data_IF_754941751771
#
_entry.id   IF_754941751771
#
_cell.length_a   1.000
_cell.length_b   1.000
_cell.length_c   1.000
_cell.angle_alpha   90.00
_cell.angle_beta   90.00
_cell.angle_gamma   90.00
#
_symmetry.space_group_name_H-M   'P 1'
#
loop_
_entity.id
_entity.type
_entity.pdbx_description
1 polymer ?
#
# COMPACT_ATOMS: atom_id res chain seq x y z
N UNK A 1 24.30 -14.69 -53.29
CA UNK A 1 23.60 -14.92 -52.24
C UNK A 1 24.08 -14.59 -50.96
N UNK A 2 24.29 -13.15 -50.48
CA UNK A 2 24.58 -12.69 -49.62
C UNK A 2 24.02 -11.38 -48.96
N UNK A 3 22.86 -10.49 -49.31
CA UNK A 3 22.94 -9.23 -49.06
C UNK A 3 21.87 -8.94 -48.08
N UNK A 4 21.03 -10.54 -47.91
CA UNK A 4 19.84 -10.43 -46.95
C UNK A 4 20.26 -10.32 -45.61
N UNK A 5 21.23 -10.64 -45.15
CA UNK A 5 21.68 -10.69 -43.44
C UNK A 5 21.89 -9.95 -42.48
N UNK A 6 22.16 -8.31 -43.55
CA UNK A 6 22.71 -7.56 -42.42
C UNK A 6 21.41 -6.83 -42.19
N UNK A 7 20.52 -6.82 -42.64
CA UNK A 7 19.31 -6.21 -41.75
C UNK A 7 18.50 -7.08 -40.79
N UNK A 8 18.84 -8.24 -40.70
CA UNK A 8 18.43 -9.23 -39.30
C UNK A 8 18.66 -8.60 -38.26
N UNK A 9 19.74 -7.80 -37.98
CA UNK A 9 20.53 -7.63 -36.46
C UNK A 9 20.20 -6.57 -36.15
N UNK A 10 19.42 -5.47 -36.45
CA UNK A 10 19.18 -4.34 -36.37
C UNK A 10 17.91 -4.54 -35.63
N UNK A 11 17.35 -5.42 -35.56
CA UNK A 11 15.92 -5.97 -35.32
C UNK A 11 15.80 -6.79 -34.09
N UNK A 12 16.53 -7.05 -33.41
CA UNK A 12 16.79 -8.00 -32.57
C UNK A 12 17.43 -6.91 -30.80
N UNK A 13 17.38 -6.00 -30.76
CA UNK A 13 18.09 -5.24 -30.02
C UNK A 13 17.06 -4.23 -29.12
N UNK A 14 15.54 -3.94 -29.80
CA UNK A 14 14.69 -3.45 -29.46
C UNK A 14 13.34 -4.31 -28.37
N UNK A 15 13.71 -5.63 -28.62
CA UNK A 15 12.55 -6.29 -27.60
C UNK A 15 12.77 -6.36 -26.31
N UNK A 16 13.79 -5.30 -25.30
CA UNK A 16 13.67 -5.76 -23.69
C UNK A 16 13.74 -4.35 -23.34
N UNK A 17 13.13 -3.51 -23.60
CA UNK A 17 12.61 -1.94 -22.92
C UNK A 17 11.39 -2.74 -22.78
N UNK A 18 10.91 -2.58 -21.46
CA UNK A 18 9.24 -2.59 -20.92
C UNK A 18 9.25 -0.98 -21.15
N UNK A 19 8.09 -0.92 -21.55
CA UNK A 19 7.24 0.53 -22.22
C UNK A 19 7.47 1.47 -20.71
N UNK A 20 7.93 2.79 -20.66
CA UNK A 20 7.83 3.51 -19.42
C UNK A 20 6.35 3.51 -18.52
N UNK A 21 5.11 3.12 -19.01
CA UNK A 21 4.25 2.88 -18.63
C UNK A 21 3.68 1.39 -17.82
N UNK A 22 4.48 0.58 -18.70
CA UNK A 22 4.89 -1.06 -18.11
C UNK A 22 5.72 -0.71 -16.82
N UNK A 23 6.61 0.12 -16.63
CA UNK A 23 7.69 -0.20 -15.71
C UNK A 23 6.51 0.69 -14.79
N UNK A 24 6.09 2.05 -14.85
CA UNK A 24 5.04 3.02 -13.84
C UNK A 24 3.99 1.81 -13.31
N UNK A 25 2.78 1.18 -14.09
CA UNK A 25 2.27 0.07 -13.80
C UNK A 25 2.98 -0.74 -12.64
N UNK A 26 3.90 -1.65 -12.81
CA UNK A 26 4.88 -2.31 -11.83
C UNK A 26 5.10 -2.00 -10.99
N UNK A 27 5.71 -0.62 -10.72
CA UNK A 27 5.97 0.16 -9.40
C UNK A 27 5.30 0.32 -8.35
N UNK A 28 4.08 0.69 -9.61
CA UNK A 28 2.46 1.44 -8.15
C UNK A 28 1.98 -0.34 -8.30
N UNK A 29 1.70 -1.03 -9.05
CA UNK A 29 1.26 -2.89 -8.30
C UNK A 29 2.50 -2.89 -7.31
N UNK A 30 3.91 -2.61 -7.02
CA UNK A 30 4.64 -2.90 -6.30
C UNK A 30 4.37 -2.42 -4.90
N UNK A 31 3.94 -1.56 -5.08
CA UNK A 31 3.90 -0.31 -3.85
C UNK A 31 2.54 -0.93 -3.26
N UNK A 32 1.63 -1.22 -3.72
CA UNK A 32 0.12 -2.08 -3.41
C UNK A 32 0.02 -2.80 -2.87
N UNK A 33 0.97 -3.96 -3.24
CA UNK A 33 1.30 -5.22 -2.93
C UNK A 33 2.09 -4.89 -1.48
N UNK A 34 2.79 -4.17 -1.19
CA UNK A 34 3.67 -3.89 -0.25
C UNK A 34 2.39 -3.49 1.15
N UNK A 35 1.46 -2.80 1.04
CA UNK A 35 1.06 -2.60 2.30
C UNK A 35 -0.09 -3.88 2.44
N UNK A 36 0.72 -4.28 3.71
CA UNK A 36 -0.25 -5.11 4.38
C UNK A 36 -1.51 -4.50 5.60
N UNK A 37 -2.61 -4.63 4.91
CA UNK A 37 -3.49 -4.28 5.63
C UNK A 37 -4.09 -5.19 6.64
N UNK A 38 -3.71 -4.30 7.77
CA UNK A 38 -4.16 -5.48 9.05
C UNK A 38 -5.39 -4.83 9.13
N UNK A 39 -6.71 -5.89 8.77
CA UNK A 39 -7.69 -5.37 8.97
C UNK A 39 -7.93 -5.88 10.10
N UNK A 40 -8.88 -5.46 10.92
CA UNK A 40 -9.33 -5.74 12.30
C UNK A 40 -10.96 -5.20 12.47
N UNK A 41 -12.24 -6.31 12.14
CA UNK A 41 -13.65 -5.54 12.06
C UNK A 41 -14.16 -5.81 13.29
N UNK A 42 -14.72 -4.35 14.00
CA UNK A 42 -14.96 -4.42 15.02
C UNK A 42 -16.20 -4.06 14.98
N UNK A 43 -17.58 -4.37 15.70
CA UNK A 43 -19.31 -4.07 15.70
C UNK A 43 -19.17 -2.90 16.24
N UNK A 44 -20.02 -2.07 15.00
CA UNK A 44 -20.47 -1.10 15.29
C UNK A 44 -20.71 -0.01 16.94
N UNK A 45 -21.44 -1.08 17.62
CA UNK A 45 -21.98 -0.49 18.53
C UNK A 45 -20.77 -0.69 19.93
N UNK A 46 -19.59 -1.14 19.71
CA UNK A 46 -18.56 -1.42 20.42
C UNK A 46 -17.41 -0.66 20.06
N UNK A 47 -17.49 0.16 18.95
CA UNK A 47 -16.69 1.22 18.69
C UNK A 47 -17.57 2.51 19.10
N UNK A 48 -18.48 2.48 19.07
CA UNK A 48 -19.26 3.62 18.98
C UNK A 48 -19.21 4.28 21.19
N UNK A 49 -19.06 3.17 21.58
CA UNK A 49 -18.77 3.44 23.39
C UNK A 49 -17.26 3.40 23.63
N UNK A 50 -16.54 3.24 22.44
CA UNK A 50 -15.00 2.62 23.23
C UNK A 50 -14.30 3.78 22.38
N UNK A 51 -14.84 4.03 21.39
CA UNK A 51 -13.88 4.67 20.15
C UNK A 51 -12.37 6.14 20.40
N UNK A 52 -12.92 6.48 21.04
CA UNK A 52 -11.40 7.18 21.97
C UNK A 52 -10.44 6.39 22.54
N UNK A 53 -10.48 5.48 23.03
CA UNK A 53 -9.89 4.45 23.95
C UNK A 53 -9.51 3.42 22.63
N UNK A 54 -10.13 3.13 21.54
CA UNK A 54 -9.59 2.01 20.51
C UNK A 54 -8.65 2.67 19.97
N UNK A 55 -8.57 4.05 19.77
CA UNK A 55 -8.05 4.72 18.65
C UNK A 55 -6.83 5.25 19.60
N UNK A 56 -6.92 5.41 20.70
CA UNK A 56 -5.46 5.62 21.90
C UNK A 56 -4.81 4.16 21.66
N UNK A 57 -5.41 3.09 21.92
CA UNK A 57 -4.41 1.98 22.20
C UNK A 57 -4.40 1.12 20.31
N UNK A 58 -4.45 1.91 19.41
CA UNK A 58 -3.89 1.71 18.12
C UNK A 58 -2.76 2.04 18.16
N UNK A 59 -2.93 3.88 18.25
CA UNK A 59 -1.74 4.64 18.21
C UNK A 59 -0.59 4.42 19.24
N UNK A 60 -0.96 3.96 20.42
CA UNK A 60 0.21 3.30 21.38
C UNK A 60 0.89 2.27 20.39
N UNK A 61 -0.07 1.48 20.22
CA UNK A 61 0.55 -0.36 19.56
C UNK A 61 1.27 0.40 19.01
N UNK A 62 1.03 1.26 17.42
CA UNK A 62 1.45 1.23 16.66
C UNK A 62 2.89 2.37 16.51
N UNK A 63 2.51 3.21 17.68
CA UNK A 63 4.24 3.86 18.34
C UNK A 63 5.06 2.90 18.59
N UNK A 64 4.73 2.47 19.56
CA UNK A 64 5.55 1.10 19.90
C UNK A 64 6.38 -0.07 19.60
N UNK A 65 5.50 -0.30 18.82
CA UNK A 65 6.31 -1.29 17.40
C UNK A 65 7.24 -0.63 16.67
N UNK A 66 6.71 0.63 16.34
CA UNK A 66 7.54 1.09 14.90
C UNK A 66 8.58 2.19 15.36
N UNK A 67 8.33 2.08 16.93
CA UNK A 67 9.22 2.94 17.21
C UNK A 67 9.01 4.53 17.00
N UNK A 68 7.70 5.16 16.28
CA UNK A 68 7.39 6.66 15.86
C UNK A 68 6.72 7.37 16.60
N UNK A 69 6.93 8.20 16.66
CA UNK A 69 5.76 9.37 17.57
C UNK A 69 4.68 9.54 17.29
N UNK A 70 3.26 9.42 18.11
CA UNK A 70 2.22 9.14 18.31
C UNK A 70 1.46 9.59 17.23
N UNK A 71 2.23 11.11 16.98
CA UNK A 71 1.69 12.52 16.15
C UNK A 71 1.75 12.00 14.24
N UNK A 72 2.50 11.16 14.24
CA UNK A 72 2.87 10.33 12.79
C UNK A 72 1.78 9.73 12.46
N UNK A 73 1.28 9.14 13.76
CA UNK A 73 -0.16 7.71 13.15
C UNK A 73 -1.50 8.36 13.27
N UNK A 74 -1.98 8.88 11.72
CA UNK A 74 -3.33 8.95 11.93
C UNK A 74 -4.14 7.95 11.96
N UNK A 75 -5.21 8.01 12.58
CA UNK A 75 -6.23 7.03 12.55
C UNK A 75 -7.84 7.60 12.19
N UNK A 76 -7.98 7.25 11.15
CA UNK A 76 -9.56 7.33 10.70
C UNK A 76 -10.10 5.79 10.81
N UNK A 77 -12.01 6.39 10.85
CA UNK A 77 -12.62 4.90 10.79
C UNK A 77 -13.40 5.21 9.57
N UNK A 78 -14.08 4.51 9.27
CA UNK A 78 -15.16 4.34 8.22
C UNK A 78 -16.62 3.30 8.28
N UNK A 79 -17.41 2.90 8.26
CA UNK A 79 -18.41 1.77 8.54
C UNK A 79 -18.56 1.89 6.91
N UNK A 80 -18.56 0.03 7.26
CA UNK A 80 -18.96 -0.20 5.81
C UNK A 80 -19.96 -1.90 6.15
N UNK A 81 -21.03 -1.95 5.84
CA UNK A 81 -21.80 -3.10 5.80
C UNK A 81 -22.13 -3.65 7.33
N UNK A 82 -22.31 -2.54 7.94
CA UNK A 82 -22.14 -2.81 9.73
C UNK A 82 -21.07 -3.05 10.40
N UNK A 83 -19.67 -2.93 9.71
CA UNK A 83 -18.53 -2.94 10.51
C UNK A 83 -17.65 -1.54 10.92
N UNK A 84 -16.38 -1.20 11.74
CA UNK A 84 -16.24 -0.42 11.19
C UNK A 84 -14.65 -0.49 11.25
N UNK A 85 -14.18 -0.21 9.81
CA UNK A 85 -12.97 -0.61 9.89
C UNK A 85 -11.75 0.86 9.76
N UNK A 86 -11.23 0.40 10.96
CA UNK A 86 -10.09 1.10 11.25
C UNK A 86 -9.00 1.50 10.12
N UNK A 87 -8.47 2.65 9.57
CA UNK A 87 -7.75 2.99 9.02
C UNK A 87 -6.16 3.93 9.40
N UNK A 88 -5.53 2.67 9.56
CA UNK A 88 -4.53 4.18 10.19
C UNK A 88 -3.34 4.27 8.85
N UNK A 89 -3.31 5.42 8.88
CA UNK A 89 -1.71 5.81 8.13
C UNK A 89 -0.71 6.16 8.81
N UNK A 90 0.40 5.83 8.51
CA UNK A 90 1.73 5.85 9.30
C UNK A 90 2.54 6.77 8.71
N UNK A 91 3.13 7.37 9.03
CA UNK A 91 4.29 8.39 8.25
C UNK A 91 5.66 7.94 8.96
N UNK A 92 6.86 7.49 8.14
CA UNK A 92 7.66 7.00 9.01
C UNK A 92 9.12 8.14 8.18
N UNK A 93 8.63 9.20 7.68
CA UNK A 93 9.92 9.94 7.00
C UNK A 93 9.60 10.85 8.11
#
# INVERSE_FOLDING_TARGET
MWIVDIFKRKNRQHKQTKSPKEEAAERLETMLSRRREIVKMIPVEEFEANSEEIKYAVIETLSRKFNIPPEKVRVDYHEQNGYVVIVTNVNFK
#
